data_IF_535920560082
#
_entry.id   IF_535920560082
#
_cell.length_a   1.000
_cell.length_b   1.000
_cell.length_c   1.000
_cell.angle_alpha   90.00
_cell.angle_beta   90.00
_cell.angle_gamma   90.00
#
_symmetry.space_group_name_H-M   'P 1'
#
loop_
_entity.id
_entity.type
_entity.pdbx_description
1 polymer ?
#
# COMPACT_ATOMS: atom_id res chain seq x y z
N UNK A 1 11.70 -4.76 11.98
CA UNK A 1 12.27 -3.69 10.58
C UNK A 1 10.80 -3.47 9.86
N UNK A 2 11.04 -2.14 10.01
CA UNK A 2 9.58 -1.46 8.66
C UNK A 2 9.76 -2.52 7.34
N UNK A 3 8.26 -2.98 7.13
CA UNK A 3 8.20 -3.80 5.67
C UNK A 3 7.62 -2.64 4.83
N UNK A 4 8.79 -1.97 4.03
CA UNK A 4 8.47 -1.16 3.14
C UNK A 4 8.29 -1.93 1.72
N UNK A 5 6.94 -1.80 1.21
CA UNK A 5 6.67 -2.41 -0.28
C UNK A 5 7.21 -1.51 -1.23
N UNK A 6 8.13 -2.16 -2.12
CA UNK A 6 8.52 -1.31 -3.09
C UNK A 6 7.56 -1.86 -4.80
N UNK A 7 7.60 -0.72 -5.03
CA UNK A 7 6.50 -0.78 -6.50
C UNK A 7 6.97 -1.18 -7.55
N UNK A 8 6.67 -2.39 -8.11
CA UNK A 8 6.99 -2.81 -9.14
C UNK A 8 6.77 -2.11 -10.56
N UNK A 9 6.12 -0.87 -10.62
CA UNK A 9 6.48 -0.42 -11.75
C UNK A 9 7.42 0.88 -11.71
N UNK A 10 7.62 1.51 -10.92
CA UNK A 10 8.89 2.59 -10.59
C UNK A 10 10.25 2.43 -9.64
N UNK A 11 9.63 1.23 -9.31
CA UNK A 11 10.82 0.96 -8.01
C UNK A 11 10.86 1.72 -6.65
N UNK A 12 10.07 2.91 -6.51
CA UNK A 12 9.66 3.44 -5.58
C UNK A 12 8.96 2.78 -4.21
N UNK A 13 8.98 3.40 -3.28
CA UNK A 13 8.35 2.71 -1.85
C UNK A 13 6.95 3.15 -1.97
N UNK A 14 6.32 2.15 -1.68
CA UNK A 14 4.38 2.37 -1.52
C UNK A 14 4.12 2.97 -0.19
N UNK A 15 3.66 4.07 -0.18
CA UNK A 15 3.25 4.30 1.08
C UNK A 15 1.93 3.76 1.46
N UNK A 16 1.51 3.04 2.96
CA UNK A 16 0.30 2.45 3.13
C UNK A 16 -0.59 3.45 3.67
N UNK A 17 -1.74 3.38 3.19
CA UNK A 17 -2.92 3.77 3.49
C UNK A 17 -3.85 3.41 4.54
N UNK A 18 -3.71 3.77 5.98
CA UNK A 18 -4.46 3.35 7.31
C UNK A 18 -6.01 4.10 6.79
N UNK A 19 -5.87 5.10 6.61
CA UNK A 19 -7.28 6.24 6.79
C UNK A 19 -8.56 5.22 5.99
N UNK A 20 -8.51 4.35 5.80
CA UNK A 20 -10.26 4.07 5.95
C UNK A 20 -10.50 3.58 6.89
N UNK A 21 -11.26 4.40 7.53
CA UNK A 21 -12.18 3.59 8.76
C UNK A 21 -12.79 2.42 8.99
N UNK A 22 -13.06 1.67 7.44
CA UNK A 22 -13.22 0.50 7.71
C UNK A 22 -12.09 -0.49 7.22
N UNK A 23 -11.13 -0.23 6.85
CA UNK A 23 -9.71 -0.85 6.14
C UNK A 23 -9.43 -2.02 7.50
N UNK A 24 -9.83 -1.77 9.08
CA UNK A 24 -9.53 -2.48 10.13
C UNK A 24 -10.42 -3.27 10.16
N UNK A 25 -12.08 -3.29 9.34
CA UNK A 25 -13.09 -4.75 9.74
C UNK A 25 -12.64 -5.68 8.87
N UNK A 26 -11.70 -5.27 7.92
CA UNK A 26 -11.59 -6.74 7.51
C UNK A 26 -9.86 -7.38 7.03
N UNK A 27 -8.99 -6.42 8.30
CA UNK A 27 -7.64 -6.37 8.21
C UNK A 27 -6.80 -6.02 6.36
N UNK A 28 -7.23 -5.35 5.79
CA UNK A 28 -6.79 -4.94 4.54
C UNK A 28 -5.99 -3.72 4.45
N UNK A 29 -4.65 -4.23 3.64
CA UNK A 29 -3.33 -3.00 4.03
C UNK A 29 -3.75 -2.59 2.16
N UNK A 30 -4.03 -1.18 2.45
CA UNK A 30 -3.76 -0.53 0.65
C UNK A 30 -2.70 0.25 1.24
N UNK A 31 -1.60 0.08 -0.22
CA UNK A 31 -0.49 0.83 -0.44
C UNK A 31 -0.62 1.33 -1.71
N UNK A 32 0.01 2.61 -2.14
CA UNK A 32 -0.15 3.63 -3.14
C UNK A 32 1.13 4.21 -2.94
N UNK A 33 1.56 3.93 -4.36
CA UNK A 33 2.73 4.67 -5.11
C UNK A 33 2.55 6.10 -4.97
N UNK A 34 3.35 7.23 -4.36
CA UNK A 34 2.99 8.61 -4.99
C UNK A 34 3.74 9.39 -6.09
N UNK A 35 4.83 8.36 -6.72
CA UNK A 35 5.12 8.45 -7.81
C UNK A 35 4.72 8.35 -9.18
N UNK A 36 4.46 7.08 -9.39
CA UNK A 36 3.32 6.56 -10.47
C UNK A 36 2.00 6.31 -10.34
N UNK A 37 1.29 6.39 -9.30
CA UNK A 37 0.06 6.75 -8.68
C UNK A 37 -0.50 4.97 -8.71
N UNK A 38 0.65 3.85 -8.31
CA UNK A 38 -0.16 2.29 -8.85
C UNK A 38 -0.49 2.28 -6.95
N UNK A 39 -1.63 1.31 -7.27
CA UNK A 39 -2.52 0.79 -6.11
C UNK A 39 -1.95 -0.72 -6.00
N UNK A 40 -1.37 -1.03 -4.75
CA UNK A 40 -1.64 -2.40 -4.42
C UNK A 40 -2.10 -2.57 -2.97
N UNK A 41 -3.03 -3.91 -2.37
CA UNK A 41 -3.85 -4.40 -1.75
C UNK A 41 -2.74 -5.67 -1.32
N UNK A 42 -2.95 -6.04 0.00
CA UNK A 42 -2.31 -7.16 0.62
C UNK A 42 -3.17 -8.51 0.33
N UNK A 43 -4.15 -8.37 -0.44
CA UNK A 43 -4.96 -9.71 -0.57
C UNK A 43 -5.01 -9.81 -1.78
N UNK A 44 -3.47 -11.38 -2.12
CA UNK A 44 -3.53 -11.64 -3.62
C UNK A 44 -4.27 -13.06 -2.49
#
# INVERSE_FOLDING_TARGET
MEDKKICPICGDILEEYEYAYDNNQYGKKYYKCKTCGHKMNTMD
#
